data_IF_403074412227
#
_entry.id   IF_403074412227
#
_cell.length_a   1.000
_cell.length_b   1.000
_cell.length_c   1.000
_cell.angle_alpha   90.00
_cell.angle_beta   90.00
_cell.angle_gamma   90.00
#
_symmetry.space_group_name_H-M   'P 1'
#
loop_
_entity.id
_entity.type
_entity.pdbx_description
1 polymer ?
#
# COMPACT_ATOMS: atom_id res chain seq x y z
N UNK A 1 -23.19 4.36 -5.93
CA UNK A 1 -21.25 4.27 -5.83
C UNK A 1 -20.90 3.57 -4.21
N UNK A 2 -19.23 3.80 -5.07
CA UNK A 2 -18.26 3.44 -4.12
C UNK A 2 -17.39 4.81 -3.45
N UNK A 3 -17.52 5.23 -2.23
CA UNK A 3 -16.52 6.06 -1.49
C UNK A 3 -14.78 5.86 -1.55
N UNK A 4 -14.77 4.57 -1.30
CA UNK A 4 -13.27 4.81 -1.37
C UNK A 4 -12.51 3.36 -1.85
N UNK A 5 -11.72 3.28 -3.07
CA UNK A 5 -11.36 2.26 -3.33
C UNK A 5 -10.11 1.47 -2.39
N UNK A 6 -9.86 0.15 -1.81
CA UNK A 6 -8.83 0.09 -1.58
C UNK A 6 -8.09 -1.13 -2.02
N UNK A 7 -6.86 -0.96 -2.77
CA UNK A 7 -6.17 -1.66 -3.60
C UNK A 7 -4.90 -2.61 -2.26
N UNK A 8 -5.37 -3.68 -2.42
CA UNK A 8 -4.21 -4.62 -1.84
C UNK A 8 -3.27 -6.03 -2.60
N UNK A 9 -3.70 -5.44 -4.05
CA UNK A 9 -2.86 -6.67 -4.85
C UNK A 9 -2.03 -6.07 -4.98
N UNK A 10 -0.87 -7.47 -5.41
CA UNK A 10 0.43 -7.40 -5.76
C UNK A 10 0.40 -7.45 -7.20
N UNK A 11 0.10 -6.29 -8.02
CA UNK A 11 -0.41 -6.41 -9.79
C UNK A 11 0.36 -4.75 -9.82
N UNK A 12 1.82 -4.58 -10.57
CA UNK A 12 1.84 -3.26 -11.27
C UNK A 12 0.42 -2.45 -12.61
N UNK A 13 0.08 -3.38 -13.15
CA UNK A 13 -0.70 -3.05 -14.04
C UNK A 13 -1.99 -2.47 -13.13
N UNK A 14 -2.79 -3.40 -12.11
CA UNK A 14 -3.53 -2.64 -11.61
C UNK A 14 -3.24 -1.49 -10.76
N UNK A 15 -2.49 -1.17 -10.44
CA UNK A 15 -1.61 -0.35 -9.13
C UNK A 15 -1.59 1.09 -10.72
N UNK A 16 -0.94 1.14 -11.20
CA UNK A 16 -0.85 1.72 -12.46
C UNK A 16 -2.20 2.28 -13.02
N UNK A 17 -3.61 1.43 -13.26
CA UNK A 17 -4.77 1.41 -13.53
C UNK A 17 -5.88 2.57 -12.39
N UNK A 18 -5.18 2.14 -11.11
CA UNK A 18 -5.66 2.91 -9.80
C UNK A 18 -5.26 4.28 -9.96
N UNK A 19 -4.08 4.44 -9.55
CA UNK A 19 -3.19 5.37 -9.90
C UNK A 19 -3.92 6.58 -10.77
N UNK A 20 -4.29 6.16 -11.89
CA UNK A 20 -4.69 7.04 -13.45
C UNK A 20 -6.18 7.41 -13.13
N UNK A 21 -6.98 7.17 -12.00
CA UNK A 21 -8.45 6.80 -12.04
C UNK A 21 -8.46 7.89 -11.16
N UNK A 22 -10.13 8.92 -11.41
CA UNK A 22 -10.19 10.53 -10.53
C UNK A 22 -11.20 9.15 -9.47
N UNK A 23 -11.37 8.40 -8.97
CA UNK A 23 -11.60 7.82 -7.86
C UNK A 23 -10.82 7.75 -6.49
N UNK A 24 -11.17 8.31 -6.02
CA UNK A 24 -10.75 8.60 -4.21
C UNK A 24 -10.05 6.61 -3.79
N UNK A 25 -9.17 6.30 -3.70
CA UNK A 25 -8.44 5.68 -3.34
C UNK A 25 -7.29 5.09 -2.16
N UNK A 26 -7.23 4.12 -1.82
CA UNK A 26 -6.35 3.81 -0.82
C UNK A 26 -5.14 2.08 -1.30
N UNK A 27 -4.03 2.85 -1.45
CA UNK A 27 -2.75 1.53 -2.37
C UNK A 27 -2.14 1.05 -1.04
N UNK A 28 -2.29 -0.20 -0.98
CA UNK A 28 -1.52 -0.81 0.80
C UNK A 28 -0.32 -1.70 0.03
N UNK A 29 0.68 -2.03 0.89
CA UNK A 29 1.99 -2.65 -0.45
C UNK A 29 2.57 -2.71 1.23
N UNK A 30 3.23 -4.35 1.00
CA UNK A 30 3.83 -4.56 1.88
C UNK A 30 4.99 -5.64 1.31
N UNK A 31 6.30 -5.31 1.43
CA UNK A 31 7.61 -6.78 1.04
C UNK A 31 8.66 -6.75 1.82
N UNK A 32 8.94 -7.69 2.16
CA UNK A 32 9.70 -8.10 3.40
C UNK A 32 9.38 -7.31 4.80
N UNK A 33 10.74 -6.42 4.86
CA UNK A 33 10.21 -5.38 6.49
C UNK A 33 10.00 -4.19 5.81
N UNK A 34 9.34 -3.98 4.98
CA UNK A 34 8.96 -2.61 3.90
C UNK A 34 7.91 -2.58 4.12
N UNK A 35 7.00 -1.26 4.17
CA UNK A 35 5.08 -1.28 3.85
C UNK A 35 4.99 0.02 3.92
N UNK A 36 4.82 0.43 2.95
CA UNK A 36 3.93 1.79 2.06
C UNK A 36 2.64 1.83 1.91
N UNK A 37 1.68 3.00 2.65
CA UNK A 37 0.43 3.11 1.61
C UNK A 37 0.55 5.08 1.35
N UNK A 38 -0.29 4.34 0.63
CA UNK A 38 -0.35 5.94 -0.46
C UNK A 38 -1.77 6.04 -0.89
N UNK A 39 -2.25 7.38 -1.05
CA UNK A 39 -3.61 7.69 -0.91
C UNK A 39 -3.92 8.24 -2.29
N UNK A 40 -4.73 8.62 -2.85
CA UNK A 40 -5.20 9.57 -3.96
C UNK A 40 -4.90 10.88 -3.93
N UNK A 41 -4.61 11.20 -2.77
CA UNK A 41 -3.91 12.50 -2.09
C UNK A 41 -2.44 12.73 -2.02
N UNK A 42 -1.72 12.24 -2.34
CA UNK A 42 -0.08 11.94 -2.34
C UNK A 42 0.05 12.50 -3.85
N UNK A 43 0.86 13.86 -4.10
CA UNK A 43 1.75 13.96 -5.11
C UNK A 43 1.64 12.81 -6.08
N UNK A 44 1.74 13.34 -7.87
CA UNK A 44 1.75 11.73 -8.88
C UNK A 44 2.95 11.70 -9.19
N UNK A 45 4.31 12.30 -8.37
CA UNK A 45 5.81 12.16 -8.58
C UNK A 45 5.82 10.83 -7.69
N UNK A 46 4.90 11.06 -6.79
CA UNK A 46 5.26 9.84 -5.78
C UNK A 46 4.88 8.22 -6.39
N UNK A 47 3.93 8.74 -7.31
CA UNK A 47 3.09 7.05 -8.07
C UNK A 47 4.75 6.77 -8.99
N UNK A 48 4.89 7.36 -9.54
CA UNK A 48 6.28 7.19 -10.31
C UNK A 48 6.82 6.20 -9.36
N UNK A 49 7.51 6.87 -8.61
CA UNK A 49 8.86 6.36 -7.79
C UNK A 49 8.12 4.78 -7.01
N UNK A 50 7.37 4.85 -6.94
CA UNK A 50 6.73 3.57 -6.13
C UNK A 50 6.76 2.40 -7.12
N UNK A 51 6.32 2.82 -7.93
CA UNK A 51 5.82 2.09 -9.84
C UNK A 51 7.29 1.71 -10.17
N UNK A 52 8.47 2.82 -10.21
CA UNK A 52 9.98 2.04 -10.19
C UNK A 52 9.92 1.02 -9.56
N UNK A 53 10.06 1.26 -8.44
CA UNK A 53 10.01 0.23 -6.82
C UNK A 53 9.70 -0.93 -7.35
N UNK A 54 8.43 -0.84 -7.56
CA UNK A 54 7.91 -2.00 -7.98
C UNK A 54 7.96 -3.14 -8.87
N UNK A 55 8.48 -2.66 -9.90
CA UNK A 55 8.96 -3.40 -10.74
C UNK A 55 10.52 -4.42 -10.37
N UNK A 56 11.42 -3.98 -9.79
CA UNK A 56 12.17 -4.60 -9.04
C UNK A 56 12.06 -5.14 -7.68
N UNK A 57 10.98 -5.33 -7.11
CA UNK A 57 10.22 -5.74 -5.98
C UNK A 57 9.71 -7.61 -6.19
N UNK A 58 9.42 -8.17 -5.08
CA UNK A 58 9.39 -9.31 -5.42
C UNK A 58 7.89 -9.20 -5.25
N UNK A 59 7.01 -10.88 -5.08
CA UNK A 59 6.09 -10.48 -4.12
C UNK A 59 5.83 -9.88 -3.18
N UNK A 60 4.57 -9.46 -2.64
CA UNK A 60 4.89 -9.01 -1.10
C UNK A 60 4.52 -10.27 0.10
N UNK A 61 3.91 -11.26 -0.70
CA UNK A 61 4.19 -12.17 0.24
C UNK A 61 5.64 -13.17 0.43
N UNK A 62 6.17 -12.40 -0.41
CA UNK A 62 7.79 -12.76 -0.24
C UNK A 62 8.47 -14.24 -0.06
N UNK A 63 9.67 -14.50 0.35
CA UNK A 63 9.91 -15.87 0.35
C UNK A 63 9.14 -17.17 0.83
N UNK A 64 8.55 -18.31 0.71
CA UNK A 64 7.88 -19.17 1.06
C UNK A 64 8.97 -19.31 2.93
N UNK A 65 7.30 -19.69 3.64
CA UNK A 65 8.10 -20.41 4.81
C UNK A 65 8.42 -21.35 4.77
N UNK A 66 9.98 -21.46 5.38
CA UNK A 66 10.40 -23.21 5.21
C UNK A 66 11.53 -23.48 6.54
N UNK A 67 10.52 -23.05 7.28
CA UNK A 67 10.56 -23.59 9.18
C UNK A 67 11.50 -22.30 9.37
N UNK A 68 12.74 -21.87 9.49
CA UNK A 68 13.17 -20.48 9.45
C UNK A 68 12.62 -19.21 9.88
N UNK A 69 13.00 -18.76 10.74
CA UNK A 69 12.86 -17.01 10.83
C UNK A 69 12.78 -15.96 10.09
N UNK A 70 14.09 -16.29 9.30
CA UNK A 70 14.99 -15.83 8.37
C UNK A 70 14.15 -15.04 7.31
N UNK A 71 12.87 -15.96 6.38
CA UNK A 71 12.20 -15.46 5.68
C UNK A 71 11.09 -15.17 5.81
N UNK A 72 10.59 -15.23 7.46
CA UNK A 72 8.97 -14.42 7.74
C UNK A 72 9.17 -13.31 7.82
N UNK A 73 7.67 -12.72 7.38
CA UNK A 73 7.88 -11.04 7.51
C UNK A 73 6.33 -10.63 7.45
N UNK A 74 6.30 -9.85 8.70
CA UNK A 74 4.76 -9.22 9.41
C UNK A 74 4.27 -8.13 9.05
N UNK A 75 4.87 -7.54 7.67
CA UNK A 75 5.28 -5.98 7.37
C UNK A 75 3.57 -6.54 7.08
N UNK A 76 2.87 -7.09 6.31
CA UNK A 76 1.38 -7.16 5.46
C UNK A 76 0.63 -7.31 6.98
N UNK A 77 0.40 -7.74 8.39
CA UNK A 77 -0.43 -7.51 8.99
C UNK A 77 -0.15 -6.38 9.93
N UNK A 78 1.08 -5.26 9.78
CA UNK A 78 1.38 -3.91 9.96
C UNK A 78 0.45 -2.90 8.71
N UNK A 79 0.51 -3.35 7.39
CA UNK A 79 -0.12 -2.45 6.62
C UNK A 79 -1.20 -2.76 6.53
N UNK A 80 -2.05 -3.82 6.72
CA UNK A 80 -2.92 -3.98 6.91
C UNK A 80 -4.08 -3.08 7.86
N UNK A 81 -3.25 -3.34 9.40
CA UNK A 81 -3.38 -2.70 11.08
C UNK A 81 -3.83 -0.73 10.01
N UNK A 82 -2.60 -0.52 9.17
CA UNK A 82 -2.25 0.86 8.89
C UNK A 82 -3.23 1.33 8.12
N UNK A 83 -3.86 0.43 7.48
CA UNK A 83 -4.94 0.63 5.99
C UNK A 83 -6.09 0.63 7.18
N UNK A 84 -6.47 -0.22 7.70
CA UNK A 84 -7.83 0.07 8.58
C UNK A 84 -8.29 1.30 9.55
N UNK A 85 -6.88 1.76 9.78
CA UNK A 85 -7.04 3.09 10.89
C UNK A 85 -6.92 4.23 9.91
N UNK A 86 -6.21 4.48 9.12
CA UNK A 86 -6.66 5.41 7.85
C UNK A 86 -7.81 5.12 6.92
N UNK A 87 -8.68 4.13 6.91
CA UNK A 87 -10.00 4.17 6.58
C UNK A 87 -10.84 4.93 7.67
N UNK A 88 -10.72 4.01 8.70
CA UNK A 88 -11.45 4.69 9.67
C UNK A 88 -11.66 5.94 9.63
N UNK A 89 -10.05 6.89 9.71
CA UNK A 89 -10.02 7.73 10.26
C UNK A 89 -10.59 9.23 8.66
N UNK A 90 -10.79 8.18 7.47
CA UNK A 90 -11.06 9.08 6.28
C UNK A 90 -13.03 9.18 6.07
N UNK A 91 -13.59 7.73 7.00
CA UNK A 91 -14.84 8.53 7.12
C UNK A 91 -15.12 9.52 8.40
N UNK A 92 -14.03 9.49 9.22
CA UNK A 92 -14.55 10.27 9.95
C UNK A 92 -14.28 11.85 9.58
N UNK A 93 -12.91 11.88 9.23
CA UNK A 93 -12.52 13.32 9.08
C UNK A 93 -11.29 13.45 7.43
N UNK A 94 -12.50 13.18 6.40
CA UNK A 94 -11.83 12.91 5.30
C UNK A 94 -10.59 13.47 5.17
N UNK A 95 -10.51 14.89 5.38
CA UNK A 95 -10.10 15.75 4.75
C UNK A 95 -8.37 15.71 5.59
N UNK A 96 -8.14 14.78 6.83
CA UNK A 96 -6.96 15.25 7.87
C UNK A 96 -6.41 13.65 7.41
N UNK A 97 -6.62 12.56 6.63
CA UNK A 97 -6.01 11.49 6.69
C UNK A 97 -4.24 11.93 6.38
N UNK A 98 -3.27 10.78 6.19
CA UNK A 98 -2.05 11.13 5.85
C UNK A 98 -2.42 11.11 4.36
N UNK A 99 -1.47 11.55 3.33
CA UNK A 99 -1.81 11.24 1.89
C UNK A 99 -0.56 10.31 1.92
N UNK A 100 0.69 9.84 2.38
CA UNK A 100 1.39 8.51 1.96
C UNK A 100 1.85 8.19 3.86
N UNK A 101 2.27 7.27 3.61
CA UNK A 101 3.34 6.47 4.57
C UNK A 101 3.93 5.41 4.39
N UNK A 102 5.55 5.58 4.51
CA UNK A 102 6.61 4.56 4.80
C UNK A 102 7.25 3.88 5.73
N UNK A 103 6.76 2.88 5.89
CA UNK A 103 7.52 1.91 7.16
C UNK A 103 8.82 1.29 6.57
N UNK A 104 9.86 1.22 7.41
CA UNK A 104 10.81 0.49 7.13
C UNK A 104 11.56 -0.05 8.65
N UNK A 105 11.20 -1.14 8.94
CA UNK A 105 11.74 -2.48 9.87
C UNK A 105 12.58 -3.42 10.02
#
# INVERSE_FOLDING_TARGET
>A
GYDLVICCVDNLGVRKTLYNTSLKWLDLRAQGRNAALVSYKADPKMYDMLLAGEERSFSCQGDSWNGSNEGVHFMQVAIAGMGAQWTQRWFQNNDEVRDYMVVNL
#
